data_IF_035785514756
#
_entry.id   IF_035785514756
#
_cell.length_a   1.000
_cell.length_b   1.000
_cell.length_c   1.000
_cell.angle_alpha   90.00
_cell.angle_beta   90.00
_cell.angle_gamma   90.00
#
_symmetry.space_group_name_H-M   'P 1'
#
loop_
_entity.id
_entity.type
_entity.pdbx_description
1 polymer ?
#
# COMPACT_ATOMS: atom_id res chain seq x y z
N UNK A 1 -8.54 9.34 -0.10
CA UNK A 1 -6.92 8.95 0.02
C UNK A 1 -6.44 8.17 -0.35
N UNK A 2 -5.14 7.89 -1.20
CA UNK A 2 -4.92 6.28 -2.16
C UNK A 2 -3.48 6.70 -2.12
N UNK A 3 -3.18 5.55 -1.90
CA UNK A 3 -1.60 5.04 -2.28
C UNK A 3 -1.51 4.38 -3.44
N UNK A 4 -0.60 5.06 -4.36
CA UNK A 4 -0.23 3.81 -5.63
C UNK A 4 0.97 3.49 -5.48
N UNK A 5 0.85 2.11 -5.83
CA UNK A 5 2.10 1.54 -5.50
C UNK A 5 2.43 1.31 -7.16
N UNK A 6 4.04 1.87 -7.84
CA UNK A 6 4.97 1.59 -8.86
C UNK A 6 6.36 1.36 -8.28
N UNK A 7 6.48 0.72 -8.86
CA UNK A 7 8.41 0.30 -9.25
C UNK A 7 8.86 0.67 -10.69
N UNK A 8 10.18 0.73 -9.76
CA UNK A 8 11.20 1.32 -10.77
C UNK A 8 11.48 -0.11 -11.87
N UNK A 9 11.56 -0.36 -12.62
CA UNK A 9 11.46 -1.65 -13.29
C UNK A 9 12.46 -1.19 -14.93
N UNK A 10 13.17 0.27 -15.06
CA UNK A 10 14.45 0.06 -16.01
C UNK A 10 15.33 -0.72 -16.48
N UNK A 11 15.74 -1.19 -15.45
CA UNK A 11 16.70 -2.68 -15.52
C UNK A 11 16.10 -3.48 -16.18
N UNK A 12 14.48 -4.07 -16.10
CA UNK A 12 14.04 -5.23 -16.80
C UNK A 12 13.22 -5.30 -17.86
N UNK A 13 13.72 -3.81 -18.11
CA UNK A 13 12.69 -3.35 -19.48
C UNK A 13 13.53 -3.90 -20.89
N UNK A 14 14.92 -4.43 -20.89
CA UNK A 14 15.92 -5.13 -22.00
C UNK A 14 15.17 -6.50 -21.91
N UNK A 15 15.05 -7.46 -20.73
CA UNK A 15 14.58 -8.52 -20.88
C UNK A 15 13.02 -8.95 -21.24
N UNK A 16 11.89 -7.85 -21.52
CA UNK A 16 10.75 -8.14 -21.34
C UNK A 16 10.29 -9.12 -22.95
N UNK A 17 10.98 -8.84 -23.66
CA UNK A 17 10.69 -9.23 -25.24
C UNK A 17 10.63 -10.78 -25.09
N UNK A 18 12.17 -11.46 -24.45
CA UNK A 18 11.95 -13.18 -24.30
C UNK A 18 11.34 -13.62 -23.14
N UNK A 19 10.93 -12.92 -22.09
CA UNK A 19 10.36 -13.57 -20.74
C UNK A 19 8.80 -12.70 -20.20
N UNK A 20 8.72 -12.38 -21.48
CA UNK A 20 7.23 -11.63 -20.69
C UNK A 20 6.30 -12.45 -20.23
N UNK A 21 6.08 -13.31 -19.70
CA UNK A 21 5.06 -13.37 -19.46
C UNK A 21 5.16 -13.87 -17.97
N UNK A 22 6.69 -14.77 -17.62
CA UNK A 22 7.46 -14.67 -15.92
C UNK A 22 7.38 -13.03 -16.00
N UNK A 23 7.85 -12.39 -16.28
CA UNK A 23 8.06 -10.80 -15.93
C UNK A 23 6.03 -10.41 -15.21
N UNK A 24 5.61 -10.91 -16.13
CA UNK A 24 3.98 -10.17 -15.65
C UNK A 24 3.65 -11.08 -14.54
N UNK A 25 3.62 -11.91 -14.29
CA UNK A 25 3.49 -12.75 -13.07
C UNK A 25 3.92 -12.02 -12.23
N UNK A 26 5.61 -11.95 -11.88
CA UNK A 26 6.53 -11.33 -10.93
C UNK A 26 6.00 -10.19 -10.66
N UNK A 27 6.06 -9.14 -11.98
CA UNK A 27 5.25 -7.68 -11.11
C UNK A 27 4.40 -7.85 -10.19
N UNK A 28 2.99 -8.53 -10.86
CA UNK A 28 1.51 -8.76 -10.93
C UNK A 28 1.93 -9.36 -9.23
N UNK A 29 2.31 -9.92 -8.86
CA UNK A 29 2.62 -11.12 -7.65
C UNK A 29 3.28 -10.06 -6.64
N UNK A 30 4.32 -9.06 -6.84
CA UNK A 30 4.99 -8.24 -6.42
C UNK A 30 4.25 -6.87 -5.73
N UNK A 31 2.93 -6.52 -7.00
CA UNK A 31 2.62 -5.28 -6.63
C UNK A 31 1.60 -6.24 -5.90
N UNK A 32 1.11 -7.11 -5.76
CA UNK A 32 -0.03 -7.46 -5.05
C UNK A 32 0.63 -8.24 -3.30
N UNK A 33 1.53 -8.85 -3.29
CA UNK A 33 2.50 -8.21 -2.00
C UNK A 33 1.98 -6.79 -1.47
N UNK A 34 2.89 -5.55 -2.14
CA UNK A 34 2.81 -4.70 -1.67
C UNK A 34 1.56 -4.00 -0.83
N UNK A 35 0.87 -4.13 -2.34
CA UNK A 35 -0.76 -3.85 -1.63
C UNK A 35 -1.42 -4.11 -0.51
N UNK A 36 -0.68 -5.54 -0.35
CA UNK A 36 -1.68 -6.44 0.89
C UNK A 36 -1.37 -5.34 2.05
N UNK A 37 0.41 -5.56 1.72
CA UNK A 37 1.13 -4.70 3.04
C UNK A 37 0.76 -3.35 3.87
N UNK A 38 0.60 -2.58 2.53
CA UNK A 38 0.22 -1.22 2.99
C UNK A 38 -1.59 -1.02 3.22
N UNK A 39 -2.19 -2.54 2.44
CA UNK A 39 -3.59 -1.84 3.12
C UNK A 39 -3.24 -2.48 4.56
N UNK A 40 -2.86 -3.44 5.22
CA UNK A 40 -2.61 -3.96 6.30
C UNK A 40 -2.64 -2.86 7.62
N UNK A 41 -1.45 -2.13 7.04
CA UNK A 41 -0.88 -1.20 7.71
C UNK A 41 -1.65 0.10 7.87
N UNK A 42 -2.46 0.39 6.28
CA UNK A 42 -3.45 1.46 6.63
C UNK A 42 -4.71 0.97 7.63
N UNK A 43 -5.26 -0.46 7.74
CA UNK A 43 -5.80 -0.80 8.42
C UNK A 43 -5.67 -1.02 10.21
N UNK A 44 -4.45 -0.59 10.11
CA UNK A 44 -3.96 -0.80 11.53
C UNK A 44 -3.54 0.32 12.88
N UNK A 45 -4.27 0.10 13.05
CA UNK A 45 -4.23 1.53 13.98
C UNK A 45 -3.57 1.09 15.08
N UNK A 46 -3.20 2.31 16.58
CA UNK A 46 -2.91 2.21 17.93
C UNK A 46 -3.76 1.99 19.33
N UNK A 47 -3.34 1.17 19.85
CA UNK A 47 -3.67 0.62 20.79
C UNK A 47 -4.45 2.11 21.01
N UNK A 48 -6.05 1.90 22.41
CA UNK A 48 -6.60 3.11 23.04
C UNK A 48 -5.55 3.66 24.14
N UNK A 49 -5.50 4.83 24.24
CA UNK A 49 -5.10 5.28 25.68
C UNK A 49 -5.74 4.90 26.56
N UNK A 50 -4.91 4.28 27.81
CA UNK A 50 -5.47 3.99 28.87
C UNK A 50 -6.10 5.02 30.11
N UNK A 51 -7.71 4.63 29.96
CA UNK A 51 -8.59 5.98 30.30
C UNK A 51 -9.39 6.67 29.58
N UNK A 52 -8.94 6.43 28.25
CA UNK A 52 -10.05 6.68 27.29
C UNK A 52 -11.29 6.01 27.40
N UNK A 53 -12.22 7.20 26.89
CA UNK A 53 -13.99 6.89 26.70
C UNK A 53 -14.25 7.05 25.78
N UNK A 54 -12.93 7.00 24.51
CA UNK A 54 -13.56 7.07 23.10
C UNK A 54 -13.74 5.26 22.77
N UNK A 55 -14.70 5.26 22.07
CA UNK A 55 -15.41 3.88 21.42
C UNK A 55 -15.27 3.70 19.97
N UNK A 56 -13.78 3.12 19.21
CA UNK A 56 -13.56 3.01 17.98
C UNK A 56 -14.84 1.84 17.41
N UNK A 57 -15.07 2.31 16.24
CA UNK A 57 -16.54 2.11 15.74
C UNK A 57 -16.09 0.93 14.27
N UNK A 58 -15.03 0.98 13.47
CA UNK A 58 -13.96 -0.01 13.04
C UNK A 58 -14.23 0.83 11.61
N UNK A 59 -15.06 1.85 11.85
CA UNK A 59 -15.77 2.40 10.13
C UNK A 59 -14.30 2.90 9.27
N UNK A 60 -13.26 3.51 10.38
CA UNK A 60 -12.12 4.60 9.27
C UNK A 60 -11.58 2.93 8.54
N UNK A 61 -11.09 2.02 9.92
CA UNK A 61 -10.67 0.63 9.27
C UNK A 61 -10.83 0.07 7.98
N UNK A 62 -12.31 -0.09 8.29
CA UNK A 62 -13.06 -0.90 7.04
C UNK A 62 -13.53 0.10 5.87
N UNK A 63 -13.09 1.24 5.60
CA UNK A 63 -13.32 2.12 4.39
C UNK A 63 -12.04 2.09 3.76
N UNK A 64 -10.70 1.49 4.05
CA UNK A 64 -9.74 1.15 3.05
C UNK A 64 -10.03 -0.32 2.56
N UNK A 65 -9.55 -0.25 1.17
CA UNK A 65 -9.29 -1.68 0.83
C UNK A 65 -8.59 -1.60 -0.53
N UNK A 66 -7.67 -2.75 -1.48
CA UNK A 66 -7.03 -2.28 -2.62
C UNK A 66 -7.69 -2.89 -3.98
N UNK A 67 -7.43 -2.64 -4.92
CA UNK A 67 -7.86 -2.72 -6.25
C UNK A 67 -6.54 -4.12 -6.68
N UNK A 68 -7.34 -4.97 -7.24
CA UNK A 68 -6.30 -5.81 -8.19
C UNK A 68 -5.15 -5.16 -8.95
N UNK A 69 -3.74 -5.64 -9.21
CA UNK A 69 -3.13 -4.95 -10.23
C UNK A 69 -3.91 -4.78 -11.15
N UNK A 70 -3.30 -3.29 -11.62
CA UNK A 70 -3.80 -2.96 -13.25
C UNK A 70 -2.64 -2.43 -14.09
N UNK A 71 -3.07 -2.04 -15.30
CA UNK A 71 -1.90 -2.25 -16.26
C UNK A 71 -1.16 -3.15 -17.65
N UNK A 72 -0.18 -3.28 -17.92
CA UNK A 72 -0.13 -4.10 -18.60
C UNK A 72 1.59 -3.91 -18.66
N UNK A 73 2.41 -5.18 -18.56
CA UNK A 73 3.91 -4.89 -19.04
C UNK A 73 4.32 -4.19 -17.54
N UNK A 74 5.49 -3.38 -18.14
CA UNK A 74 5.86 -2.33 -16.93
C UNK A 74 5.65 -1.41 -16.41
N UNK A 75 3.77 -1.12 -17.14
CA UNK A 75 3.12 0.07 -16.36
C UNK A 75 2.37 -0.40 -15.64
N UNK A 76 2.76 -1.71 -15.21
CA UNK A 76 1.71 -2.48 -14.21
C UNK A 76 1.76 -1.81 -13.17
N UNK A 77 0.47 -1.55 -11.90
CA UNK A 77 0.62 -0.60 -10.78
C UNK A 77 -0.16 -1.02 -9.43
N UNK A 78 -0.58 -1.06 -8.57
CA UNK A 78 -1.44 -1.09 -7.51
C UNK A 78 -2.24 -0.24 -6.93
N UNK A 79 -3.08 0.15 -6.05
CA UNK A 79 -3.99 0.90 -5.79
C UNK A 79 -4.17 0.45 -3.94
N UNK A 80 -4.29 1.13 -3.02
CA UNK A 80 -4.66 1.23 -2.13
C UNK A 80 -5.67 2.30 -1.75
N UNK A 81 -6.59 2.40 -1.34
CA UNK A 81 -7.49 3.77 -1.09
C UNK A 81 -8.42 3.45 0.01
N UNK A 82 -8.93 4.34 0.44
CA UNK A 82 -10.21 4.74 1.15
C UNK A 82 -11.46 5.34 0.60
N UNK A 83 -12.61 4.73 0.74
CA UNK A 83 -14.24 4.80 0.54
C UNK A 83 -14.55 6.03 1.59
N UNK A 84 -14.60 7.43 0.11
CA UNK A 84 -14.88 8.75 1.30
C UNK A 84 -16.04 8.37 1.26
N UNK A 85 -17.11 7.73 1.29
CA UNK A 85 -18.44 7.15 1.79
C UNK A 85 -18.98 6.42 2.91
N UNK A 86 -18.14 5.71 3.44
CA UNK A 86 -17.54 5.22 4.19
C UNK A 86 -17.44 6.29 5.21
N UNK A 87 -16.16 6.95 4.95
CA UNK A 87 -15.05 7.48 5.87
C UNK A 87 -15.11 8.72 5.15
N UNK A 88 -15.52 9.74 5.09
CA UNK A 88 -15.76 11.58 4.71
C UNK A 88 -14.57 12.00 5.63
N UNK A 89 -14.43 11.60 7.11
CA UNK A 89 -13.40 12.31 7.62
C UNK A 89 -12.12 12.23 7.33
N UNK A 90 -11.61 10.92 6.72
CA UNK A 90 -10.54 10.06 6.55
C UNK A 90 -9.61 11.26 5.77
N UNK A 91 -10.34 12.80 5.20
CA UNK A 91 -9.08 13.29 4.82
C UNK A 91 -8.90 14.64 5.44
N UNK A 92 -9.32 14.74 6.77
CA UNK A 92 -9.37 14.88 8.21
C UNK A 92 -7.85 13.91 8.98
N UNK A 93 -8.01 13.30 8.93
CA UNK A 93 -7.15 12.17 9.51
C UNK A 93 -5.60 12.06 8.61
N UNK A 94 -5.79 12.22 7.58
CA UNK A 94 -4.47 12.81 6.72
C UNK A 94 -3.47 13.52 7.21
N UNK A 95 -4.20 14.51 7.84
CA UNK A 95 -3.78 15.80 7.86
C UNK A 95 -3.45 15.57 10.43
N UNK A 96 -2.09 15.19 10.40
CA UNK A 96 -2.42 14.60 11.80
C UNK A 96 -2.37 16.14 12.92
N UNK A 97 -2.51 16.83 12.45
CA UNK A 97 -2.81 18.63 13.01
C UNK A 97 -4.54 18.41 13.36
N UNK A 98 -4.93 18.10 11.86
CA UNK A 98 -6.63 17.98 12.60
C UNK A 98 -7.14 16.37 13.19
N UNK A 99 -6.01 15.44 13.27
CA UNK A 99 -6.67 14.46 13.81
C UNK A 99 -7.52 15.02 15.11
N UNK A 100 -8.41 13.96 15.66
CA UNK A 100 -9.18 14.24 16.70
C UNK A 100 -8.34 14.36 18.18
N UNK A 101 -8.63 15.28 19.13
CA UNK A 101 -7.53 15.19 20.38
C UNK A 101 -6.50 13.97 20.71
N UNK A 102 -7.58 12.71 20.96
CA UNK A 102 -7.37 11.87 20.83
C UNK A 102 -6.18 10.61 20.57
N UNK A 103 -6.28 11.64 19.23
CA UNK A 103 -5.22 10.46 17.94
C UNK A 103 -4.25 11.42 17.65
N UNK A 104 -3.89 13.20 18.10
CA UNK A 104 -3.22 13.86 17.55
C UNK A 104 -1.53 13.19 17.28
N UNK A 105 -1.09 12.72 15.97
CA UNK A 105 0.14 12.44 15.83
C UNK A 105 0.12 10.84 15.86
N UNK A 106 -0.88 10.15 16.59
CA UNK A 106 -0.74 8.57 16.23
C UNK A 106 -1.20 7.78 15.58
N UNK A 107 -2.45 8.40 14.92
CA UNK A 107 -3.09 7.75 13.50
C UNK A 107 -1.64 7.76 12.40
N UNK A 108 -1.73 6.91 11.83
CA UNK A 108 -0.64 6.72 10.31
C UNK A 108 -1.68 7.67 9.35
N UNK A 109 -0.27 8.02 8.90
CA UNK A 109 -1.67 8.75 7.71
C UNK A 109 -0.48 8.12 6.00
N UNK A 110 -0.98 8.19 4.91
CA UNK A 110 -0.24 8.03 3.20
C UNK A 110 0.86 7.92 3.65
N UNK A 111 0.98 9.37 3.96
CA UNK A 111 2.29 9.67 3.49
C UNK A 111 3.77 8.82 4.65
N UNK A 112 3.05 8.76 6.06
CA UNK A 112 3.64 8.22 6.85
C UNK A 112 3.84 6.75 6.74
N UNK A 113 3.34 5.98 6.14
CA UNK A 113 3.09 4.21 5.56
C UNK A 113 3.97 3.81 4.31
N UNK A 114 3.79 5.26 3.55
CA UNK A 114 4.65 4.96 2.00
C UNK A 114 5.77 5.16 2.56
N UNK A 115 6.57 6.55 3.64
CA UNK A 115 8.08 6.53 3.86
C UNK A 115 8.13 5.45 4.56
N UNK A 116 7.16 4.50 4.90
CA UNK A 116 8.09 3.90 6.23
C UNK A 116 7.85 2.23 5.45
N UNK A 117 7.59 2.21 4.32
CA UNK A 117 7.55 0.53 3.76
C UNK A 117 7.83 0.75 2.47
N UNK A 118 8.60 2.35 1.32
CA UNK A 118 8.87 2.18 0.46
C UNK A 118 10.23 1.65 0.60
N UNK A 119 11.38 0.85 1.06
CA UNK A 119 12.78 0.04 0.70
C UNK A 119 12.07 -1.25 1.20
N UNK A 120 10.55 -1.27 1.50
CA UNK A 120 10.50 -2.96 1.88
C UNK A 120 9.87 -3.34 0.83
N UNK A 121 9.04 -2.50 0.18
CA UNK A 121 8.05 -2.94 -1.56
C UNK A 121 9.08 -3.15 -2.33
N UNK A 122 10.35 -2.10 -2.37
CA UNK A 122 11.54 -2.17 -3.50
C UNK A 122 11.53 -3.58 -3.34
N UNK A 123 12.33 -3.85 -2.08
CA UNK A 123 12.88 -5.40 -1.90
C UNK A 123 11.79 -6.64 -2.60
N UNK A 124 10.74 -6.27 -1.51
CA UNK A 124 9.75 -7.51 -1.91
C UNK A 124 9.75 -7.43 -3.64
N UNK A 125 9.80 -6.75 -4.28
CA UNK A 125 9.75 -6.45 -5.64
C UNK A 125 10.71 -7.02 -6.60
N UNK A 126 12.33 -6.64 -5.97
CA UNK A 126 13.40 -7.34 -6.96
C UNK A 126 13.58 -8.92 -6.28
N UNK A 127 12.74 -9.18 -4.84
CA UNK A 127 12.74 -10.59 -4.53
C UNK A 127 11.76 -11.75 -5.84
N UNK A 128 10.83 -11.15 -5.66
CA UNK A 128 10.02 -11.70 -6.66
C UNK A 128 10.78 -11.60 -8.41
N UNK A 129 11.41 -10.92 -8.62
CA UNK A 129 11.98 -10.91 -10.05
C UNK A 129 12.98 -11.25 -9.89
N UNK A 130 14.20 -11.66 -8.90
CA UNK A 130 15.23 -12.22 -9.17
C UNK A 130 14.62 -13.65 -8.95
N UNK A 131 13.61 -14.50 -8.17
CA UNK A 131 13.09 -15.32 -8.38
C UNK A 131 12.54 -16.02 -9.92
N UNK A 132 11.99 -15.29 -10.80
CA UNK A 132 10.87 -15.16 -11.91
C UNK A 132 12.84 -15.37 -12.53
N UNK A 133 14.09 -15.27 -12.32
CA UNK A 133 14.91 -15.12 -13.33
C UNK A 133 16.07 -16.86 -12.98
N UNK A 134 15.75 -16.53 -11.80
CA UNK A 134 16.61 -17.59 -11.42
C UNK A 134 16.21 -19.37 -12.08
N UNK A 135 14.88 -19.33 -12.30
CA UNK A 135 14.67 -20.93 -12.74
C UNK A 135 15.33 -20.68 -14.16
N UNK A 136 16.42 -19.75 -15.06
CA UNK A 136 16.39 -20.27 -16.47
C UNK A 136 17.46 -20.47 -16.37
#
# INVERSE_FOLDING_TARGET
MEITVSVDVSAVRALLNSQSRRINLAMRGGINDATALLLRDMRTYPAQRPGSSYQRTGTLRNSWSRRPPQGHGLDMYGVVGSDPQIAPYNAQVQHPELQAAVHVGRWQTTETVTNLRRGLVQQMFDDRMREAFAGT
#
